data_IF_536461015058
#
_entry.id   IF_536461015058
#
_cell.length_a   1.000
_cell.length_b   1.000
_cell.length_c   1.000
_cell.angle_alpha   90.00
_cell.angle_beta   90.00
_cell.angle_gamma   90.00
#
_symmetry.space_group_name_H-M   'P 1'
#
loop_
_entity.id
_entity.type
_entity.pdbx_description
1 polymer ?
#
# COMPACT_ATOMS: atom_id res chain seq x y z
N UNK A 1 -36.21 -11.25 -13.91
CA UNK A 1 -35.41 -10.33 -12.52
C UNK A 1 -35.36 -11.83 -11.40
N UNK A 2 -34.49 -11.96 -10.81
CA UNK A 2 -34.69 -13.23 -9.62
C UNK A 2 -34.87 -12.23 -8.18
N UNK A 3 -36.01 -13.09 -7.60
CA UNK A 3 -36.05 -12.44 -6.18
C UNK A 3 -35.91 -13.87 -5.08
N UNK A 4 -34.89 -13.55 -4.87
CA UNK A 4 -34.72 -14.55 -3.76
C UNK A 4 -35.76 -15.03 -2.88
N UNK A 5 -35.74 -16.29 -2.43
CA UNK A 5 -36.79 -16.58 -1.90
C UNK A 5 -36.16 -16.67 -0.24
N UNK A 6 -34.88 -17.58 -0.07
CA UNK A 6 -34.13 -18.09 0.73
C UNK A 6 -32.33 -17.79 0.84
N UNK A 7 -32.25 -16.77 1.67
CA UNK A 7 -30.61 -16.60 1.82
C UNK A 7 -30.21 -17.24 2.73
N UNK A 8 -28.97 -18.18 2.04
CA UNK A 8 -27.65 -18.63 3.26
C UNK A 8 -26.31 -17.40 3.11
N UNK A 9 -26.12 -17.01 4.73
CA UNK A 9 -25.02 -16.59 4.67
C UNK A 9 -23.76 -17.19 4.57
N UNK A 10 -22.82 -16.93 3.49
CA UNK A 10 -21.13 -17.70 3.41
C UNK A 10 -20.65 -16.78 4.25
N UNK A 11 -19.67 -17.31 5.02
CA UNK A 11 -18.72 -15.97 5.78
C UNK A 11 -16.79 -16.44 4.99
N UNK A 12 -16.91 -16.04 3.66
CA UNK A 12 -15.53 -16.54 2.82
C UNK A 12 -14.01 -15.90 3.46
N UNK A 13 -13.33 -16.89 4.27
CA UNK A 13 -11.88 -16.44 4.60
C UNK A 13 -11.15 -17.60 4.08
N UNK A 14 -9.96 -17.51 4.76
CA UNK A 14 -8.73 -18.64 4.11
C UNK A 14 -9.28 -20.14 4.76
N UNK A 15 -10.12 -19.83 5.58
CA UNK A 15 -10.29 -21.45 5.61
C UNK A 15 -11.99 -21.98 5.08
N UNK A 16 -12.42 -21.01 4.49
CA UNK A 16 -13.59 -21.34 3.69
C UNK A 16 -14.26 -20.89 2.38
N UNK A 17 -12.57 -20.98 1.53
CA UNK A 17 -12.48 -20.63 -0.36
C UNK A 17 -13.54 -21.02 -1.13
N UNK A 18 -13.23 -21.34 -2.27
CA UNK A 18 -14.11 -21.50 -3.14
C UNK A 18 -14.24 -22.93 -3.18
N UNK A 19 -13.41 -23.79 -2.95
CA UNK A 19 -13.67 -25.67 -3.29
C UNK A 19 -14.00 -26.12 -1.82
N UNK A 20 -13.85 -25.46 -0.69
CA UNK A 20 -15.24 -25.89 0.41
C UNK A 20 -16.50 -25.18 0.40
N UNK A 21 -16.47 -24.01 -0.19
CA UNK A 21 -17.99 -23.52 -0.65
C UNK A 21 -18.67 -24.52 -2.06
N UNK A 22 -17.77 -25.21 -2.91
CA UNK A 22 -17.77 -26.19 -3.72
C UNK A 22 -18.62 -27.45 -2.56
N UNK A 23 -18.15 -27.91 -2.14
CA UNK A 23 -18.71 -29.08 -0.92
C UNK A 23 -19.56 -29.15 -0.45
N UNK A 24 -19.86 -27.52 0.01
CA UNK A 24 -21.41 -27.60 1.13
C UNK A 24 -22.87 -27.04 -0.28
N UNK A 25 -22.26 -26.12 -1.59
CA UNK A 25 -23.55 -26.18 -2.49
C UNK A 25 -24.54 -27.11 -2.74
N UNK A 26 -24.25 -28.88 -2.82
CA UNK A 26 -25.45 -29.60 -2.94
C UNK A 26 -25.74 -29.82 -1.54
N UNK A 27 -25.46 -29.33 -0.49
CA UNK A 27 -26.46 -29.50 1.02
C UNK A 27 -27.17 -28.28 1.10
N UNK A 28 -26.41 -26.73 1.02
CA UNK A 28 -27.43 -25.83 0.55
C UNK A 28 -28.80 -25.90 -0.66
N UNK A 29 -28.65 -26.62 -1.33
CA UNK A 29 -29.64 -27.49 -2.06
C UNK A 29 -30.94 -27.65 -1.91
N UNK A 30 -30.09 -28.83 -1.17
CA UNK A 30 -31.45 -29.57 -0.28
C UNK A 30 -31.95 -29.46 0.36
N UNK A 31 -31.47 -28.69 1.45
CA UNK A 31 -31.99 -27.90 2.53
C UNK A 31 -33.14 -26.62 1.63
N UNK A 32 -33.08 -26.43 0.69
CA UNK A 32 -34.06 -25.47 0.04
C UNK A 32 -33.36 -23.71 0.04
N UNK A 33 -32.41 -23.26 0.19
CA UNK A 33 -31.34 -22.14 -0.05
C UNK A 33 -31.89 -22.24 -1.77
N UNK A 34 -32.69 -20.93 -2.04
CA UNK A 34 -32.79 -20.00 -3.30
C UNK A 34 -31.44 -19.85 -3.67
N UNK A 35 -31.22 -19.14 -2.36
CA UNK A 35 -29.49 -18.23 -3.06
C UNK A 35 -28.78 -18.02 -1.74
N UNK A 36 -26.86 -17.69 -2.35
CA UNK A 36 -26.10 -17.52 -1.44
C UNK A 36 -25.99 -16.43 -1.48
N UNK A 37 -26.26 -16.01 0.46
CA UNK A 37 -25.46 -14.30 0.55
C UNK A 37 -23.98 -14.55 0.52
N UNK A 38 -23.29 -14.21 0.04
CA UNK A 38 -21.78 -13.88 -0.12
C UNK A 38 -21.48 -13.07 0.53
N UNK A 39 -20.63 -13.20 1.53
CA UNK A 39 -19.44 -12.10 1.70
C UNK A 39 -18.35 -11.19 1.12
N UNK A 40 -18.14 -10.50 1.40
CA UNK A 40 -16.94 -9.67 0.40
C UNK A 40 -16.31 -10.53 -0.33
N UNK A 41 -15.81 -10.66 -1.66
CA UNK A 41 -14.81 -11.80 -2.26
C UNK A 41 -13.93 -10.72 -2.68
N UNK A 42 -13.83 -9.67 -2.81
CA UNK A 42 -12.68 -8.87 -3.19
C UNK A 42 -11.47 -9.05 -2.62
N UNK A 43 -10.31 -8.31 -3.24
CA UNK A 43 -8.79 -8.50 -2.32
C UNK A 43 -8.55 -7.97 -0.94
N UNK A 44 -8.85 -7.68 -0.17
CA UNK A 44 -8.68 -7.70 0.99
C UNK A 44 -7.08 -8.15 1.52
N UNK A 45 -6.88 -7.15 3.02
CA UNK A 45 -5.61 -7.05 3.49
C UNK A 45 -5.35 -8.69 3.93
N UNK A 46 -3.82 -9.49 3.45
CA UNK A 46 -3.90 -10.50 3.94
C UNK A 46 -4.20 -11.30 4.75
N UNK A 47 -4.67 -12.68 4.75
CA UNK A 47 -4.86 -13.01 6.63
C UNK A 47 -6.36 -12.08 6.73
N UNK A 48 -6.85 -11.44 6.14
CA UNK A 48 -8.48 -10.69 6.03
C UNK A 48 -9.30 -12.17 6.80
N UNK A 49 -10.31 -11.98 7.82
CA UNK A 49 -11.19 -13.16 8.25
C UNK A 49 -12.93 -12.88 7.49
N UNK A 50 -12.77 -11.40 7.26
CA UNK A 50 -14.03 -10.96 6.79
C UNK A 50 -14.16 -10.58 5.24
N UNK A 51 -13.23 -9.75 5.13
CA UNK A 51 -12.97 -9.55 3.37
C UNK A 51 -13.67 -7.53 3.29
N UNK A 52 -13.86 -6.77 4.66
CA UNK A 52 -14.41 -5.33 4.72
C UNK A 52 -13.02 -4.64 4.68
N UNK A 53 -11.99 -5.28 4.57
CA UNK A 53 -10.64 -4.19 4.98
C UNK A 53 -10.30 -4.51 3.15
N UNK A 54 -11.00 -4.42 2.28
CA UNK A 54 -10.64 -4.14 0.92
C UNK A 54 -9.40 -3.53 0.01
N UNK A 55 -8.44 -3.98 -0.05
CA UNK A 55 -7.35 -3.25 -0.37
C UNK A 55 -7.38 -3.06 -2.11
N UNK A 56 -8.00 -4.10 -3.19
CA UNK A 56 -7.91 -3.96 -4.47
C UNK A 56 -9.61 -4.68 -5.15
N UNK A 57 -10.46 -3.82 -4.99
CA UNK A 57 -11.84 -4.09 -5.54
C UNK A 57 -11.77 -4.61 -7.16
N UNK A 58 -10.55 -4.67 -7.85
CA UNK A 58 -9.95 -5.36 -9.16
C UNK A 58 -10.19 -6.14 -9.38
N UNK A 59 -9.67 -7.23 -8.18
CA UNK A 59 -9.48 -8.60 -7.97
C UNK A 59 -10.28 -9.31 -7.14
N UNK A 60 -10.36 -10.36 -7.50
CA UNK A 60 -10.85 -11.53 -6.51
C UNK A 60 -9.86 -12.11 -5.41
N UNK A 61 -9.69 -12.13 -4.10
CA UNK A 61 -9.07 -12.48 -3.47
C UNK A 61 -8.24 -13.84 -3.93
N UNK A 62 -7.48 -13.64 -3.49
CA UNK A 62 -6.25 -14.93 -3.94
C UNK A 62 -6.22 -16.16 -2.68
N UNK A 63 -6.69 -15.48 -1.82
CA UNK A 63 -6.35 -16.58 -0.13
C UNK A 63 -8.00 -17.42 0.12
N UNK A 64 -8.77 -16.71 -1.47
CA UNK A 64 -10.29 -17.71 -1.58
C UNK A 64 -10.15 -18.74 -1.95
N UNK A 65 -8.74 -18.90 -3.39
CA UNK A 65 -8.56 -19.89 -3.74
C UNK A 65 -8.66 -18.99 -5.38
N UNK A 66 -8.12 -20.06 -6.92
CA UNK A 66 -8.33 -19.38 -7.86
C UNK A 66 -9.16 -19.04 -8.78
N UNK A 67 -9.33 -18.09 -9.88
CA UNK A 67 -10.50 -17.68 -10.50
C UNK A 67 -11.23 -18.87 -11.28
N UNK A 68 -10.91 -19.65 -11.50
CA UNK A 68 -10.83 -20.94 -11.91
C UNK A 68 -11.95 -21.84 -10.77
N UNK A 69 -11.70 -22.04 -9.77
CA UNK A 69 -12.20 -22.44 -8.53
C UNK A 69 -13.60 -21.84 -8.39
N UNK A 70 -13.38 -20.26 -8.53
CA UNK A 70 -14.75 -19.45 -7.81
C UNK A 70 -15.24 -19.25 -9.47
N UNK A 71 -15.15 -19.66 -10.66
CA UNK A 71 -16.03 -20.11 -12.00
C UNK A 71 -16.65 -21.41 -11.79
N UNK A 72 -15.75 -22.43 -11.34
CA UNK A 72 -16.44 -23.65 -10.91
C UNK A 72 -17.52 -23.60 -9.87
N UNK A 73 -17.32 -22.95 -8.88
CA UNK A 73 -18.19 -22.50 -7.79
C UNK A 73 -19.46 -21.63 -8.54
N UNK A 74 -19.70 -21.10 -9.30
CA UNK A 74 -20.98 -20.29 -9.90
C UNK A 74 -21.79 -21.12 -10.82
N UNK A 75 -21.07 -22.18 -11.54
CA UNK A 75 -21.59 -23.01 -12.00
C UNK A 75 -22.25 -24.16 -11.72
N UNK A 76 -21.69 -24.67 -10.45
CA UNK A 76 -22.27 -25.29 -9.75
C UNK A 76 -23.48 -24.66 -9.17
N UNK A 77 -23.33 -23.46 -8.36
CA UNK A 77 -24.42 -22.77 -7.76
C UNK A 77 -25.52 -22.72 -9.14
N UNK A 78 -25.32 -22.39 -10.16
CA UNK A 78 -26.26 -22.00 -11.25
C UNK A 78 -26.88 -23.32 -11.66
N UNK A 79 -26.21 -24.79 -11.84
CA UNK A 79 -27.13 -26.13 -11.77
C UNK A 79 -27.99 -26.37 -11.11
N UNK A 80 -28.18 -25.72 -10.09
CA UNK A 80 -29.05 -26.35 -8.69
C UNK A 80 -30.16 -24.84 -8.68
N UNK A 81 -29.81 -24.57 -10.03
CA UNK A 81 -31.11 -23.56 -9.96
C UNK A 81 -31.03 -22.33 -8.63
N UNK A 82 -29.61 -22.27 -8.23
CA UNK A 82 -29.80 -21.30 -6.76
C UNK A 82 -28.90 -19.88 -7.67
N UNK A 83 -29.08 -18.93 -6.86
CA UNK A 83 -28.47 -17.47 -7.12
C UNK A 83 -27.59 -17.14 -6.23
N UNK A 84 -26.87 -16.00 -6.54
CA UNK A 84 -25.41 -15.17 -5.73
C UNK A 84 -26.08 -13.85 -5.48
N UNK A 85 -26.13 -13.55 -4.47
CA UNK A 85 -26.31 -12.23 -3.95
C UNK A 85 -24.84 -11.58 -3.09
N UNK A 86 -24.27 -10.86 -3.54
CA UNK A 86 -22.63 -10.32 -3.30
C UNK A 86 -22.70 -9.00 -2.53
N UNK A 87 -22.34 -9.00 -1.18
CA UNK A 87 -21.89 -7.94 -0.55
C UNK A 87 -20.48 -7.78 -1.00
N UNK A 88 -20.87 -6.16 -0.91
CA UNK A 88 -19.93 -5.12 -1.32
C UNK A 88 -19.50 -3.95 -0.34
N UNK A 89 -18.15 -3.51 -0.53
CA UNK A 89 -17.45 -1.93 0.33
C UNK A 89 -17.28 -1.25 -0.24
N UNK A 90 -18.30 -0.37 -0.92
CA UNK A 90 -18.40 1.04 -1.57
C UNK A 90 -17.92 1.89 -0.46
N UNK A 91 -17.89 1.92 0.54
CA UNK A 91 -17.73 3.15 1.46
C UNK A 91 -16.10 4.00 1.95
N UNK A 92 -15.43 2.52 1.84
CA UNK A 92 -13.80 2.38 2.28
C UNK A 92 -13.04 1.41 1.98
N UNK A 93 -11.93 1.79 1.79
CA UNK A 93 -10.70 0.55 1.62
C UNK A 93 -9.81 0.39 2.73
N UNK A 94 -8.73 -0.41 2.72
CA UNK A 94 -7.91 -0.45 4.02
C UNK A 94 -6.73 1.09 3.66
N UNK A 95 -6.73 1.31 5.19
CA UNK A 95 -5.49 2.10 4.75
C UNK A 95 -4.03 1.48 5.17
N UNK A 96 -3.44 0.88 4.40
CA UNK A 96 -2.45 -0.47 3.97
C UNK A 96 -1.69 0.66 2.79
N UNK A 97 -0.48 0.09 2.72
CA UNK A 97 0.78 0.33 1.40
C UNK A 97 0.31 -0.98 0.61
N UNK A 98 -0.40 -1.87 0.74
CA UNK A 98 -0.94 -3.13 -0.36
C UNK A 98 -1.89 -2.83 -1.44
N UNK A 99 -2.88 -1.55 -0.13
CA UNK A 99 -4.03 -0.24 -1.68
C UNK A 99 -2.91 0.13 -2.44
N UNK A 100 -2.88 -0.52 -3.58
CA UNK A 100 -2.55 0.03 -4.90
C UNK A 100 -2.95 1.58 -4.82
N UNK A 101 -3.86 1.72 -4.72
CA UNK A 101 -4.84 3.31 -5.15
C UNK A 101 -4.01 4.33 -4.13
N UNK A 102 -3.88 3.89 -2.63
CA UNK A 102 -3.52 4.97 -1.26
C UNK A 102 -1.97 4.55 -1.59
N UNK A 103 -1.18 3.94 -2.24
CA UNK A 103 0.03 3.38 -2.25
C UNK A 103 0.55 4.49 -3.24
N UNK A 104 -0.11 4.85 -3.88
CA UNK A 104 -0.17 5.94 -5.61
C UNK A 104 -0.13 7.42 -4.94
N UNK A 105 -1.07 7.36 -4.11
CA UNK A 105 -1.07 8.76 -3.54
C UNK A 105 -0.07 9.03 -2.39
N UNK A 106 0.13 8.39 -1.50
CA UNK A 106 0.99 8.20 -0.34
C UNK A 106 2.80 8.26 -1.69
N UNK A 107 3.01 8.14 -2.72
CA UNK A 107 4.23 8.19 -3.35
C UNK A 107 4.29 9.15 -4.20
N UNK A 108 2.93 9.64 -4.95
CA UNK A 108 3.32 11.07 -6.00
C UNK A 108 2.18 12.50 -5.42
N UNK A 109 1.39 12.09 -4.55
CA UNK A 109 0.53 13.05 -4.03
C UNK A 109 -0.12 13.30 -4.92
N UNK A 110 -0.16 14.62 -4.84
CA UNK A 110 -1.03 15.75 -5.82
C UNK A 110 -1.06 15.18 -7.66
N UNK A 111 -0.26 14.50 -7.95
CA UNK A 111 0.19 13.79 -9.11
C UNK A 111 -0.63 12.75 -9.44
N UNK A 112 -1.06 12.03 -8.37
CA UNK A 112 -1.76 10.86 -8.33
C UNK A 112 -3.35 11.17 -9.32
N UNK A 113 -3.39 10.22 -9.87
CA UNK A 113 -5.06 9.97 -10.77
C UNK A 113 -6.07 9.66 -9.72
N UNK A 114 -5.31 9.05 -8.24
CA UNK A 114 -6.24 8.33 -7.29
C UNK A 114 -6.54 9.57 -6.09
N UNK A 115 -5.95 10.80 -6.39
CA UNK A 115 -5.65 11.91 -5.47
C UNK A 115 -6.70 12.50 -4.96
N UNK A 116 -7.95 12.18 -5.35
CA UNK A 116 -9.26 12.54 -4.90
C UNK A 116 -10.24 11.53 -4.89
N UNK A 117 -9.65 10.13 -5.07
CA UNK A 117 -10.32 8.88 -4.63
C UNK A 117 -10.80 8.94 -2.97
N UNK A 118 -10.01 9.03 -2.37
CA UNK A 118 -9.94 9.31 -0.61
C UNK A 118 -10.50 10.25 -0.35
N UNK A 119 -11.76 10.10 0.71
CA UNK A 119 -12.05 11.41 1.12
C UNK A 119 -11.03 12.11 2.40
N UNK A 120 -10.14 12.62 1.66
CA UNK A 120 -9.22 13.12 2.32
C UNK A 120 -9.23 14.72 2.85
N UNK A 121 -8.51 15.43 3.92
CA UNK A 121 -8.77 17.14 4.15
C UNK A 121 -7.25 17.41 3.81
N UNK A 122 -7.04 17.66 2.61
CA UNK A 122 -5.31 18.09 2.21
C UNK A 122 -5.76 19.62 2.97
N UNK A 123 -6.03 20.05 2.58
CA UNK A 123 -6.35 21.69 3.56
C UNK A 123 -6.37 21.91 5.23
N UNK A 124 -5.64 20.97 6.25
CA UNK A 124 -5.88 20.71 7.33
C UNK A 124 -5.21 21.94 8.34
N UNK A 125 -5.98 22.90 9.06
CA UNK A 125 -5.10 23.84 10.01
C UNK A 125 -3.74 23.39 10.61
N UNK A 126 -3.10 22.26 10.46
CA UNK A 126 -2.31 22.15 11.48
C UNK A 126 -0.98 22.14 10.11
N UNK A 127 -0.30 22.80 9.88
CA UNK A 127 0.50 23.42 9.05
C UNK A 127 1.44 21.59 8.83
N UNK A 128 2.09 20.97 9.62
CA UNK A 128 2.57 19.79 9.34
C UNK A 128 1.73 18.65 8.47
N UNK A 129 0.71 18.83 8.66
CA UNK A 129 -0.65 17.65 8.06
C UNK A 129 -0.85 18.54 6.60
N UNK A 130 -0.67 19.95 6.08
CA UNK A 130 -1.13 20.27 5.09
C UNK A 130 -0.52 19.54 3.71
N UNK A 131 -1.44 19.23 2.51
CA UNK A 131 -0.98 17.99 1.54
C UNK A 131 -0.53 16.82 2.36
N UNK A 132 -0.89 16.55 3.63
CA UNK A 132 -0.38 15.43 4.35
C UNK A 132 -1.68 14.24 4.28
N UNK A 133 -1.52 13.19 4.31
CA UNK A 133 -2.41 12.07 5.20
C UNK A 133 -1.86 11.76 6.43
N UNK A 134 -2.76 11.56 7.56
CA UNK A 134 -2.28 11.21 9.11
C UNK A 134 -1.99 9.70 8.78
N UNK A 135 -1.29 9.54 9.25
CA UNK A 135 -0.61 7.70 9.64
C UNK A 135 -1.25 7.41 10.86
N UNK A 136 -2.10 7.47 11.84
CA UNK A 136 -1.99 7.91 13.44
C UNK A 136 -1.93 6.08 13.81
N UNK A 137 -0.95 5.20 13.47
CA UNK A 137 -0.59 3.63 13.87
C UNK A 137 0.56 3.45 15.12
N UNK A 138 1.47 4.28 15.32
CA UNK A 138 2.49 4.45 16.21
C UNK A 138 1.75 3.80 17.61
N UNK A 139 2.74 3.18 18.38
CA UNK A 139 1.73 2.40 19.62
C UNK A 139 2.13 3.64 20.46
N UNK A 140 3.11 4.89 20.32
CA UNK A 140 3.55 5.71 21.31
C UNK A 140 3.90 7.20 20.44
N UNK A 141 4.22 8.07 20.91
CA UNK A 141 4.67 9.58 20.47
C UNK A 141 5.95 9.70 19.19
N UNK A 142 5.44 9.87 18.31
CA UNK A 142 6.53 9.98 17.29
C UNK A 142 8.19 10.22 17.49
N UNK A 143 8.38 11.09 18.24
CA UNK A 143 9.69 11.25 18.86
C UNK A 143 10.67 9.67 19.56
N UNK A 144 9.46 9.24 19.95
CA UNK A 144 9.97 7.95 21.00
C UNK A 144 9.53 6.86 20.32
N UNK A 145 9.32 6.98 18.79
CA UNK A 145 9.00 5.63 18.39
C UNK A 145 10.43 5.79 17.19
N UNK A 146 10.83 6.57 17.39
CA UNK A 146 12.04 6.98 16.23
C UNK A 146 13.00 6.91 16.59
N UNK A 147 13.43 7.66 18.40
CA UNK A 147 14.29 7.17 19.27
C UNK A 147 14.69 5.67 19.09
N UNK A 148 13.47 4.98 19.88
CA UNK A 148 13.23 3.71 19.56
C UNK A 148 14.27 2.83 18.61
N UNK A 149 14.16 2.75 17.63
CA UNK A 149 14.08 2.42 16.28
C UNK A 149 13.09 1.51 15.61
N UNK A 150 11.84 1.73 16.28
CA UNK A 150 10.39 1.10 15.80
C UNK A 150 10.08 1.62 14.01
N UNK A 151 10.55 2.38 13.70
CA UNK A 151 10.31 3.01 12.80
C UNK A 151 11.87 2.66 11.64
N UNK A 152 11.25 1.69 10.31
CA UNK A 152 12.81 1.35 10.24
C UNK A 152 12.34 1.74 8.59
N UNK A 153 13.53 2.23 7.74
CA UNK A 153 13.42 2.12 6.35
C UNK A 153 13.98 1.15 5.70
N UNK A 154 13.23 0.47 4.42
CA UNK A 154 13.58 -0.84 3.69
C UNK A 154 13.32 -0.33 2.49
N UNK A 155 14.13 -1.09 1.80
CA UNK A 155 14.06 -1.42 0.05
C UNK A 155 13.84 -2.85 -0.52
N UNK A 156 13.02 -2.47 -1.41
CA UNK A 156 12.86 -3.97 -1.94
C UNK A 156 12.56 -3.45 -3.66
N UNK A 157 12.15 -4.61 -4.54
CA UNK A 157 11.47 -4.99 -5.91
C UNK A 157 10.62 -3.37 -6.18
N UNK A 158 9.56 -3.21 -4.99
CA UNK A 158 8.62 -2.36 -5.00
C UNK A 158 9.22 -0.85 -4.70
N UNK A 159 9.94 -0.55 -4.16
CA UNK A 159 10.81 0.61 -4.15
C UNK A 159 11.36 0.90 -2.12
N UNK A 160 11.52 1.97 -2.09
CA UNK A 160 11.88 2.17 -0.15
C UNK A 160 10.73 2.43 -0.18
N UNK A 161 10.44 2.14 1.25
CA UNK A 161 9.14 1.77 2.03
C UNK A 161 9.62 2.31 3.40
N UNK A 162 8.54 2.84 4.60
CA UNK A 162 8.64 3.24 5.71
C UNK A 162 8.20 2.35 6.30
N UNK A 163 8.39 1.48 7.63
CA UNK A 163 7.92 0.29 8.04
C UNK A 163 7.76 0.50 9.38
N UNK A 164 6.80 0.03 9.78
CA UNK A 164 6.05 0.05 11.23
C UNK A 164 5.31 -1.14 11.75
N UNK A 165 5.90 -1.91 12.48
CA UNK A 165 5.17 -3.89 12.69
C UNK A 165 4.88 -4.09 11.19
N UNK A 166 3.94 -4.53 11.06
CA UNK A 166 2.89 -4.98 9.88
C UNK A 166 2.85 -3.86 8.76
N UNK A 167 2.80 -2.24 9.09
CA UNK A 167 2.85 -1.03 8.28
C UNK A 167 3.92 -0.88 7.49
N UNK A 168 3.62 -1.08 6.34
CA UNK A 168 4.28 -0.77 5.50
C UNK A 168 3.52 0.84 4.54
N UNK A 169 4.81 1.84 4.48
CA UNK A 169 4.36 3.16 3.36
C UNK A 169 5.07 3.34 2.55
N UNK A 170 4.80 3.59 1.65
CA UNK A 170 5.94 4.21 0.36
C UNK A 170 6.59 5.45 0.51
N UNK A 171 7.66 5.57 0.46
CA UNK A 171 8.64 6.83 -0.28
C UNK A 171 8.07 7.73 -1.33
N UNK A 172 7.40 8.75 -1.19
CA UNK A 172 7.56 9.95 -2.08
C UNK A 172 8.73 9.60 -3.03
N UNK A 173 8.24 9.55 -4.20
CA UNK A 173 9.54 9.38 -5.04
C UNK A 173 10.38 9.94 -5.26
N UNK A 174 10.44 11.26 -4.90
CA UNK A 174 11.47 12.62 -5.12
C UNK A 174 12.43 12.19 -3.73
N UNK A 175 11.79 11.84 -3.25
CA UNK A 175 12.46 11.54 -1.81
C UNK A 175 13.75 10.65 -1.55
N UNK A 176 13.43 9.81 -2.93
CA UNK A 176 14.82 9.08 -3.20
C UNK A 176 16.19 9.72 -3.23
N UNK A 177 16.38 10.84 -3.69
CA UNK A 177 17.01 11.82 -4.05
C UNK A 177 18.18 11.70 -3.44
N UNK A 178 17.50 12.11 -2.15
CA UNK A 178 18.58 12.20 -1.09
C UNK A 178 19.28 10.96 -0.82
N UNK A 179 18.54 9.66 -0.72
CA UNK A 179 18.89 8.99 -0.22
C UNK A 179 19.77 8.19 -1.45
N UNK A 180 19.68 8.12 -2.66
CA UNK A 180 20.80 7.65 -3.47
C UNK A 180 21.85 8.46 -3.66
N UNK A 181 21.63 9.97 -3.18
CA UNK A 181 23.11 10.69 -3.59
C UNK A 181 23.77 10.75 -2.52
N UNK A 182 23.23 10.50 -1.44
CA UNK A 182 23.93 10.22 -0.07
C UNK A 182 25.12 9.77 -0.65
N UNK A 183 26.60 10.36 -0.33
CA UNK A 183 28.50 9.38 -0.29
C UNK A 183 27.86 9.09 -1.79
N UNK A 184 27.19 9.92 -3.02
CA UNK A 184 27.87 9.24 -4.35
C UNK A 184 29.11 9.65 -4.68
N UNK A 185 30.17 10.16 -4.31
CA UNK A 185 31.51 10.02 -4.87
C UNK A 185 31.95 9.31 -3.65
N UNK A 186 31.38 8.57 -2.90
CA UNK A 186 31.96 6.66 -2.36
C UNK A 186 31.72 5.89 -3.63
N UNK A 187 30.57 6.03 -3.90
CA UNK A 187 30.35 5.01 -5.09
C UNK A 187 31.33 5.15 -6.70
N UNK A 188 31.23 6.45 -6.70
CA UNK A 188 32.43 6.67 -8.29
C UNK A 188 33.38 6.36 -7.54
N UNK A 189 34.25 6.34 -6.48
CA UNK A 189 35.34 5.84 -6.12
C UNK A 189 35.46 4.15 -6.32
N UNK A 190 34.79 3.81 -5.58
CA UNK A 190 34.03 2.52 -5.86
C UNK A 190 34.20 1.32 -7.26
N UNK A 191 33.28 2.02 -8.01
CA UNK A 191 33.09 1.55 -9.37
C UNK A 191 34.03 1.63 -10.13
N UNK A 192 34.57 3.01 -10.14
CA UNK A 192 34.82 3.71 -11.42
C UNK A 192 33.76 4.62 -11.95
N UNK A 193 34.48 5.64 -12.93
CA UNK A 193 33.48 6.92 -13.30
C UNK A 193 32.71 6.10 -14.51
N UNK A 194 33.68 5.46 -15.36
CA UNK A 194 33.22 5.21 -16.35
C UNK A 194 32.62 3.60 -16.43
N UNK A 195 32.37 3.30 -15.42
CA UNK A 195 31.45 1.70 -15.01
C UNK A 195 30.02 1.63 -15.63
N UNK A 196 29.86 1.04 -16.49
CA UNK A 196 28.46 0.86 -16.98
C UNK A 196 27.13 1.10 -15.80
N UNK A 197 27.31 -0.10 -14.51
CA UNK A 197 26.16 -0.12 -13.92
C UNK A 197 25.87 2.08 -12.73
N UNK A 198 27.45 1.99 -12.95
CA UNK A 198 27.45 3.69 -12.26
C UNK A 198 27.04 4.91 -12.57
N UNK A 199 27.12 4.44 -14.65
CA UNK A 199 26.49 5.61 -15.84
C UNK A 199 24.90 5.32 -15.44
N UNK A 200 24.24 3.85 -15.74
CA UNK A 200 23.06 3.85 -16.17
C UNK A 200 22.12 4.61 -13.82
N UNK A 201 23.11 4.23 -13.29
CA UNK A 201 22.79 4.46 -11.73
C UNK A 201 22.57 6.00 -11.50
N UNK A 202 23.60 6.62 -12.83
CA UNK A 202 23.29 8.17 -12.54
C UNK A 202 21.90 8.81 -13.49
N UNK A 203 22.06 7.85 -14.20
CA UNK A 203 20.65 8.19 -15.73
C UNK A 203 19.50 7.98 -14.78
N UNK A 204 19.43 6.70 -14.03
CA UNK A 204 18.41 7.03 -12.56
C UNK A 204 18.19 8.21 -11.98
N UNK A 205 19.17 8.89 -11.46
CA UNK A 205 19.21 10.27 -10.53
C UNK A 205 18.85 11.28 -11.88
N UNK A 206 18.95 11.06 -13.11
CA UNK A 206 18.57 12.27 -14.17
C UNK A 206 17.01 12.06 -14.03
N UNK A 207 16.58 10.78 -14.09
CA UNK A 207 15.07 10.49 -14.82
C UNK A 207 14.43 10.78 -13.32
N UNK A 208 14.80 10.53 -11.59
CA UNK A 208 14.31 11.30 -11.05
C UNK A 208 14.19 12.38 -10.76
N UNK A 209 15.46 13.23 -11.21
CA UNK A 209 15.09 14.82 -11.38
C UNK A 209 14.26 15.62 -12.30
N UNK A 210 13.69 14.54 -13.26
CA UNK A 210 12.99 15.51 -14.87
C UNK A 210 11.79 14.52 -14.45
N UNK A 211 11.35 14.09 -13.29
CA UNK A 211 9.59 13.45 -13.34
C UNK A 211 8.75 14.48 -13.61
N UNK A 212 7.84 14.38 -14.72
CA UNK A 212 7.10 15.51 -15.09
C UNK A 212 5.97 15.79 -13.52
N UNK A 213 5.62 16.80 -13.39
CA UNK A 213 4.99 17.09 -12.19
C UNK A 213 3.45 17.25 -13.15
N UNK A 214 3.60 17.82 -14.02
CA UNK A 214 1.73 18.21 -14.33
C UNK A 214 0.70 16.85 -14.37
N UNK A 215 -0.57 16.78 -13.64
CA UNK A 215 -1.39 15.82 -14.02
C UNK A 215 -1.19 15.02 -15.07
N UNK A 216 -1.50 16.07 -16.22
CA UNK A 216 -1.93 15.60 -17.28
C UNK A 216 -0.68 14.97 -17.90
N UNK A 217 0.47 14.73 -17.42
CA UNK A 217 1.09 13.57 -17.87
C UNK A 217 1.78 12.51 -17.12
N UNK A 218 1.11 12.38 -16.32
CA UNK A 218 0.68 11.02 -14.96
C UNK A 218 0.96 10.00 -15.44
N UNK A 219 0.93 9.20 -16.77
CA UNK A 219 1.15 8.14 -17.74
C UNK A 219 2.06 8.01 -17.80
N UNK A 220 3.04 8.92 -18.26
CA UNK A 220 4.43 9.37 -18.44
C UNK A 220 5.11 9.81 -17.33
N UNK A 221 4.87 10.00 -15.97
CA UNK A 221 5.38 9.85 -14.84
C UNK A 221 5.48 8.40 -13.75
N UNK A 222 4.22 7.72 -14.09
CA UNK A 222 4.12 6.68 -14.11
C UNK A 222 5.05 5.07 -14.51
N UNK A 223 4.97 5.58 -15.89
CA UNK A 223 6.22 5.14 -16.94
C UNK A 223 7.59 5.40 -16.59
N UNK A 224 8.57 6.32 -15.87
CA UNK A 224 9.61 6.73 -15.74
C UNK A 224 9.62 6.01 -14.16
N UNK A 225 8.68 6.48 -13.40
CA UNK A 225 8.64 5.91 -11.99
C UNK A 225 8.64 4.06 -11.98
N UNK A 226 8.22 3.62 -12.97
CA UNK A 226 8.27 2.16 -13.17
C UNK A 226 9.74 2.02 -13.47
N UNK A 227 10.15 2.53 -14.85
CA UNK A 227 11.68 2.31 -15.23
C UNK A 227 12.57 2.66 -14.20
N UNK A 228 12.29 3.81 -13.21
CA UNK A 228 13.44 3.92 -12.57
C UNK A 228 13.51 2.91 -11.29
N UNK A 229 12.36 2.01 -10.60
CA UNK A 229 12.43 1.21 -9.69
C UNK A 229 12.79 -0.06 -10.30
N UNK A 230 12.49 -0.56 -11.74
CA UNK A 230 12.84 -1.83 -12.40
C UNK A 230 14.25 -1.72 -12.48
N UNK A 231 14.89 -0.70 -12.91
CA UNK A 231 16.62 -0.39 -13.19
C UNK A 231 17.38 0.09 -11.85
N UNK A 232 16.73 0.35 -10.79
CA UNK A 232 17.59 0.43 -9.34
C UNK A 232 17.40 -1.47 -9.01
N UNK A 233 16.27 -2.02 -8.74
CA UNK A 233 16.31 -2.83 -8.61
C UNK A 233 17.16 -3.87 -9.14
N UNK A 234 17.02 -3.98 -10.43
CA UNK A 234 18.33 -4.84 -11.61
C UNK A 234 19.61 -4.59 -11.17
N UNK A 235 19.95 -3.10 -10.88
CA UNK A 235 21.37 -2.81 -10.12
C UNK A 235 22.11 -3.28 -8.98
N UNK A 236 21.04 -3.26 -7.78
CA UNK A 236 20.79 -3.60 -6.68
C UNK A 236 20.82 -5.12 -6.56
N UNK A 237 19.84 -6.19 -7.71
CA UNK A 237 20.85 -7.37 -7.01
C UNK A 237 21.57 -8.01 -7.76
N UNK A 238 21.97 -7.33 -9.02
CA UNK A 238 23.41 -7.80 -10.15
C UNK A 238 24.52 -6.97 -9.48
N UNK A 239 24.42 -6.20 -8.68
CA UNK A 239 25.80 -5.27 -8.22
C UNK A 239 26.23 -4.84 -6.83
N UNK A 240 27.32 -5.84 -6.04
CA UNK A 240 27.15 -6.07 -5.04
C UNK A 240 27.74 -4.88 -4.49
N UNK A 241 28.34 -4.16 -5.22
CA UNK A 241 29.35 -2.69 -4.62
C UNK A 241 28.19 -1.60 -4.18
N UNK A 242 26.78 -1.99 -5.75
CA UNK A 242 26.12 -1.09 -5.26
C UNK A 242 24.99 -1.37 -4.19
N UNK A 243 24.86 -2.67 -4.13
CA UNK A 243 23.52 -3.37 -2.93
C UNK A 243 24.26 -2.52 -1.53
N UNK A 244 25.53 -3.21 -1.57
CA UNK A 244 26.44 -2.69 -0.42
C UNK A 244 26.36 -0.82 0.20
N UNK A 245 26.33 -0.77 -0.95
CA UNK A 245 26.48 1.20 -0.82
C UNK A 245 25.20 1.70 -0.34
N UNK A 246 23.83 1.36 -1.39
CA UNK A 246 22.46 1.26 -0.71
C UNK A 246 22.14 0.87 0.42
N UNK A 247 22.64 -0.37 0.97
CA UNK A 247 22.31 -0.87 2.56
C UNK A 247 23.08 0.20 3.50
N UNK A 248 24.44 0.29 3.21
CA UNK A 248 24.56 1.35 3.71
C UNK A 248 24.32 2.59 3.92
N UNK A 249 23.76 3.26 3.21
CA UNK A 249 22.83 4.20 2.94
C UNK A 249 21.87 4.61 4.16
N UNK A 250 20.81 3.37 3.57
CA UNK A 250 19.75 3.03 4.68
C UNK A 250 20.27 2.91 5.85
N UNK A 251 21.14 2.46 6.45
CA UNK A 251 21.48 1.98 7.46
C UNK A 251 22.14 3.85 8.24
N UNK A 252 22.72 4.33 7.81
CA UNK A 252 23.24 5.87 7.89
C UNK A 252 21.87 6.85 8.14
N UNK A 253 20.48 6.72 7.09
CA UNK A 253 19.65 7.13 7.18
C UNK A 253 18.76 7.01 8.52
N UNK A 254 18.83 5.57 8.87
CA UNK A 254 17.54 5.08 9.50
C UNK A 254 18.45 5.31 11.35
N UNK A 255 19.45 5.49 11.60
CA UNK A 255 20.31 6.22 12.34
C UNK A 255 20.61 5.04 13.60
N UNK A 256 20.72 4.74 15.01
CA UNK A 256 21.48 3.58 15.55
C UNK A 256 20.36 4.65 16.81
N UNK A 257 19.37 3.46 17.47
CA UNK A 257 18.46 3.38 18.64
C UNK A 257 19.18 4.08 19.47
N UNK A 258 18.74 4.96 20.48
CA UNK A 258 19.54 5.62 21.64
C UNK A 258 20.77 6.47 21.28
N UNK A 259 20.90 6.74 20.02
CA UNK A 259 21.64 8.11 19.55
C UNK A 259 21.09 9.31 18.70
N UNK A 260 20.45 10.16 20.00
CA UNK A 260 19.32 11.10 18.74
C UNK A 260 19.79 12.43 17.74
N UNK A 261 20.96 12.26 17.68
CA UNK A 261 21.74 12.98 16.86
C UNK A 261 21.76 12.21 15.44
N UNK A 262 21.53 10.61 15.56
CA UNK A 262 21.87 10.00 14.62
C UNK A 262 20.64 10.02 13.72
N UNK A 263 19.49 10.01 14.48
CA UNK A 263 17.86 10.00 13.26
C UNK A 263 17.60 10.92 13.10
N UNK A 264 18.06 11.92 12.82
CA UNK A 264 17.74 13.62 12.26
C UNK A 264 17.85 13.24 11.13
N UNK A 265 18.22 12.62 10.02
CA UNK A 265 18.52 11.89 8.49
C UNK A 265 16.86 11.51 8.08
N UNK A 266 16.50 10.47 9.28
CA UNK A 266 14.96 9.89 9.14
C UNK A 266 14.69 10.77 9.54
N UNK A 267 14.10 11.73 10.41
CA UNK A 267 13.16 12.29 10.72
C UNK A 267 13.56 13.70 9.59
N UNK A 268 14.19 14.39 9.36
CA UNK A 268 14.15 14.94 7.74
C UNK A 268 13.98 14.06 6.69
N UNK A 269 13.89 12.93 6.22
CA UNK A 269 13.22 12.13 5.65
C UNK A 269 11.69 11.84 5.66
N UNK A 270 11.40 11.85 6.76
CA UNK A 270 9.91 11.15 6.95
C UNK A 270 9.06 12.98 7.04
N UNK A 271 9.81 13.78 7.06
CA UNK A 271 9.34 15.20 7.24
C UNK A 271 9.17 15.77 5.93
N UNK A 272 9.46 14.78 4.62
CA UNK A 272 9.33 15.27 3.63
C UNK A 272 7.97 14.36 2.73
N UNK A 273 7.10 13.22 3.61
CA UNK A 273 6.75 12.76 2.87
C UNK A 273 4.92 12.83 3.19
N UNK A 274 4.24 12.59 2.24
CA UNK A 274 2.63 12.77 1.76
C UNK A 274 1.83 11.94 2.73
N UNK A 275 2.72 11.73 4.04
CA UNK A 275 2.14 10.91 5.28
C UNK A 275 2.62 11.46 6.54
N UNK A 276 1.91 11.53 7.23
CA UNK A 276 2.55 11.80 8.85
C UNK A 276 2.19 11.05 9.61
N UNK A 277 3.15 10.07 10.36
CA UNK A 277 3.09 8.92 11.44
C UNK A 277 3.00 9.91 12.22
N UNK A 278 1.88 9.35 13.15
CA UNK A 278 1.40 9.69 14.41
C UNK A 278 1.14 8.70 15.47
N UNK A 279 1.18 8.99 16.98
CA UNK A 279 0.75 8.09 17.63
C UNK A 279 -1.21 7.99 17.79
N UNK A 280 -1.56 7.26 17.50
CA UNK A 280 -3.02 5.96 17.63
C UNK A 280 -4.23 6.93 18.42
N UNK A 281 -3.83 7.71 19.77
CA UNK A 281 -4.40 8.44 20.23
C UNK A 281 -4.86 10.10 19.52
N UNK A 282 -4.00 10.19 18.83
CA UNK A 282 -4.07 11.85 18.63
C UNK A 282 -5.37 11.58 17.49
N UNK A 283 -5.75 10.49 17.00
CA UNK A 283 -6.57 10.32 15.98
C UNK A 283 -7.76 10.84 16.32
N UNK A 284 -7.66 11.00 17.37
CA UNK A 284 -9.34 11.21 17.50
C UNK A 284 -9.30 13.39 17.16
N UNK A 285 -8.39 13.68 17.34
CA UNK A 285 -8.44 15.42 17.22
C UNK A 285 -7.76 15.62 15.58
N UNK A 286 -6.75 14.77 15.38
CA UNK A 286 -5.64 15.52 14.01
C UNK A 286 -5.95 14.90 13.10
N UNK A 287 -6.95 13.53 13.07
CA UNK A 287 -7.25 12.43 11.75
C UNK A 287 -7.94 13.74 10.64
N UNK A 288 -7.20 13.65 9.30
CA UNK A 288 -7.54 14.58 8.42
C UNK A 288 -7.94 13.24 7.31
N UNK A 289 -8.58 12.73 7.16
CA UNK A 289 -9.55 11.36 6.50
C UNK A 289 -10.93 11.19 6.99
N UNK A 290 -11.65 10.99 6.35
CA UNK A 290 -12.94 10.34 6.50
C UNK A 290 -12.75 8.71 7.00
N UNK A 291 -13.32 8.18 8.28
CA UNK A 291 -13.05 6.50 8.57
C UNK A 291 -14.26 6.34 8.28
N UNK A 292 -14.36 4.80 8.12
CA UNK A 292 -15.54 3.75 8.87
C UNK A 292 -15.34 4.12 10.13
N UNK A 293 -16.83 4.34 10.94
CA UNK A 293 -16.75 4.81 12.29
C UNK A 293 -15.22 5.11 12.54
N UNK A 294 -14.77 4.74 14.28
CA UNK A 294 -13.41 5.15 14.42
C UNK A 294 -12.30 4.14 13.90
N UNK A 295 -12.02 3.27 13.04
CA UNK A 295 -11.01 2.81 12.50
C UNK A 295 -10.53 3.14 11.54
N UNK A 296 -9.06 3.64 12.16
CA UNK A 296 -7.83 4.00 11.70
C UNK A 296 -7.76 3.56 10.51
N UNK A 297 -7.34 2.39 10.20
CA UNK A 297 -7.54 1.21 9.42
C UNK A 297 -8.05 0.85 8.02
N UNK A 298 -9.31 1.98 8.47
CA UNK A 298 -10.06 2.05 7.19
C UNK A 298 -10.17 3.30 6.60
N UNK A 299 -10.17 3.63 5.17
CA UNK A 299 -9.80 5.17 4.79
C UNK A 299 -10.95 5.06 3.84
N UNK A 300 -11.90 6.02 3.64
CA UNK A 300 -13.11 6.31 3.15
C UNK A 300 -13.14 6.70 1.95
N UNK A 301 -14.00 5.96 1.00
CA UNK A 301 -13.62 6.54 -0.32
C UNK A 301 -14.60 7.77 -1.11
N UNK A 302 -14.33 8.81 -1.46
CA UNK A 302 -15.36 9.84 -2.35
C UNK A 302 -16.53 9.52 -3.65
N UNK A 303 -17.30 8.26 -3.33
CA UNK A 303 -17.93 7.59 -3.86
C UNK A 303 -19.01 8.56 -5.14
N UNK A 304 -19.05 9.81 -4.93
CA UNK A 304 -19.87 10.42 -5.51
C UNK A 304 -19.47 11.02 -6.20
N UNK A 305 -18.68 11.21 -7.06
CA UNK A 305 -17.56 11.65 -8.16
C UNK A 305 -17.28 10.46 -8.87
#
# INVERSE_FOLDING_TARGET
MRIPVATYRLQFSPALGWRQAQEIVPYLAALGISDIYASPIFQARPGSTHGYDVVDPTRLNPELGTAEDFDILIQQVKARNMGWLQDIVPNHMAYDGTNPLLRDVLENGESSPHFSVFDIDWSHPYASLRGRVLAPFLGRPYGEALEAGDITLRYDRQGFTINYYTLQLPLKIESYIPLLTHRLSLLRRRLGEDHPDYIKFLGILYSLKNLPLAPTDYQERADQIRFIKRMLWELYTQNATLRDFLQENISLFQGEAGKPESITRLDHLLSEQHFRLAFWKVATEEINYRRFFNINELISLHMEE
#
